data_IF_812597766191
#
_entry.id   IF_812597766191
#
_cell.length_a   1.000
_cell.length_b   1.000
_cell.length_c   1.000
_cell.angle_alpha   90.00
_cell.angle_beta   90.00
_cell.angle_gamma   90.00
#
_symmetry.space_group_name_H-M   'P 1'
#
loop_
_entity.id
_entity.type
_entity.pdbx_description
1 polymer ?
#
# COMPACT_ATOMS: atom_id res chain seq x y z
N UNK A 1 20.81 12.86 12.29
CA UNK A 1 19.50 12.09 12.47
C UNK A 1 18.78 11.82 13.00
N UNK A 2 17.52 12.43 12.66
CA UNK A 2 16.26 12.42 13.85
C UNK A 2 16.33 10.80 13.66
N UNK A 3 15.58 10.08 15.17
CA UNK A 3 15.35 9.03 15.28
C UNK A 3 13.85 7.94 13.93
N UNK A 4 14.21 7.07 13.57
CA UNK A 4 13.28 7.21 12.78
C UNK A 4 11.25 6.37 13.24
N UNK A 5 10.72 6.86 12.62
CA UNK A 5 9.46 7.01 13.03
C UNK A 5 8.72 6.15 11.93
N UNK A 6 8.71 5.07 12.66
CA UNK A 6 8.27 3.61 12.17
C UNK A 6 6.26 4.03 11.93
N UNK A 7 5.29 3.75 11.00
CA UNK A 7 4.19 3.15 11.12
C UNK A 7 3.74 2.01 12.28
N UNK A 8 2.67 2.44 12.35
CA UNK A 8 2.29 1.01 13.26
C UNK A 8 1.08 0.24 12.50
N UNK A 9 0.50 1.20 11.39
CA UNK A 9 -0.62 0.46 10.71
C UNK A 9 -0.37 1.18 9.15
N UNK A 10 -0.37 0.41 8.60
CA UNK A 10 -0.83 0.48 6.77
C UNK A 10 -1.34 -0.22 6.20
N UNK A 11 -2.58 0.71 5.24
CA UNK A 11 -3.30 0.15 4.27
C UNK A 11 -3.45 0.79 2.79
N UNK A 12 -3.38 -0.47 2.09
CA UNK A 12 -3.36 0.14 0.89
C UNK A 12 -4.74 -0.52 -0.14
N UNK A 13 -5.62 0.52 -0.51
CA UNK A 13 -6.77 0.14 -0.67
C UNK A 13 -7.41 0.40 -2.26
N UNK A 14 -7.27 -0.23 -3.04
CA UNK A 14 -7.32 -0.70 -4.65
C UNK A 14 -9.05 -0.31 -4.48
N UNK A 15 -9.33 0.68 -5.20
CA UNK A 15 -10.75 0.37 -6.49
C UNK A 15 -10.35 -0.18 -7.34
N UNK A 16 -11.47 -1.08 -7.37
CA UNK A 16 -11.32 -1.81 -9.51
C UNK A 16 -12.89 -1.93 -9.84
N UNK A 17 -12.68 -1.82 -11.10
CA UNK A 17 -13.96 -1.98 -11.63
C UNK A 17 -14.55 -2.56 -11.44
N UNK A 18 -16.19 -2.39 -11.65
CA UNK A 18 -17.53 -3.65 -11.08
C UNK A 18 -17.83 -3.85 -9.82
N UNK A 19 -17.62 -2.68 -9.09
CA UNK A 19 -17.66 -2.63 -7.29
C UNK A 19 -17.07 -3.65 -6.86
N UNK A 20 -15.95 -3.87 -6.77
CA UNK A 20 -14.55 -5.02 -6.25
C UNK A 20 -13.64 -3.90 -5.59
N UNK A 21 -13.23 -3.92 -4.21
CA UNK A 21 -12.29 -3.59 -3.45
C UNK A 21 -11.51 -4.45 -2.90
N UNK A 22 -10.24 -4.02 -2.74
CA UNK A 22 -8.85 -4.50 -2.55
C UNK A 22 -8.56 -3.94 -1.49
N UNK A 23 -8.39 -4.68 -0.16
CA UNK A 23 -7.48 -3.25 0.99
C UNK A 23 -6.86 -4.53 1.60
N UNK A 24 -5.73 -3.79 1.39
CA UNK A 24 -4.07 -4.97 1.98
C UNK A 24 -3.96 -3.61 3.45
N UNK A 25 -4.13 -4.74 4.81
CA UNK A 25 -3.79 -4.13 5.86
C UNK A 25 -2.69 -4.67 6.41
N UNK A 26 -1.75 -3.84 6.54
CA UNK A 26 -0.40 -4.14 7.29
C UNK A 26 -0.09 -3.76 8.91
N UNK A 27 0.05 -4.61 9.84
CA UNK A 27 -0.17 -4.33 11.07
C UNK A 27 1.37 -4.60 11.70
N UNK A 28 2.12 -3.57 11.53
CA UNK A 28 3.46 -3.82 12.04
C UNK A 28 3.64 -4.27 13.65
N UNK A 29 2.56 -3.98 14.27
CA UNK A 29 2.17 -4.04 15.66
C UNK A 29 2.15 -5.78 16.42
N UNK A 30 1.17 -6.24 15.63
CA UNK A 30 0.94 -7.42 15.34
C UNK A 30 1.80 -8.25 14.70
N UNK A 31 2.24 -7.85 13.96
CA UNK A 31 3.12 -8.75 12.46
C UNK A 31 2.14 -9.26 11.53
N UNK A 32 1.25 -8.34 11.36
CA UNK A 32 0.37 -9.19 10.59
C UNK A 32 0.30 -8.33 9.31
N UNK A 33 0.42 -9.25 8.21
CA UNK A 33 -0.14 -8.77 6.65
C UNK A 33 -1.47 -9.50 5.85
N UNK A 34 -2.39 -8.70 5.39
CA UNK A 34 -3.73 -9.49 5.52
C UNK A 34 -4.03 -8.68 4.05
N UNK A 35 -4.86 -8.94 3.17
CA UNK A 35 -5.94 -8.96 1.96
C UNK A 35 -7.20 -9.65 1.72
N UNK A 36 -7.84 -8.70 1.49
CA UNK A 36 -9.09 -8.60 1.74
C UNK A 36 -9.81 -7.55 0.44
N UNK A 37 -10.32 -8.96 -0.88
CA UNK A 37 -11.17 -8.46 -2.03
C UNK A 37 -12.91 -8.78 -1.85
N UNK A 38 -13.43 -7.45 -1.47
CA UNK A 38 -15.13 -7.71 -0.62
C UNK A 38 -15.65 -7.01 -2.06
N UNK A 39 -16.95 -7.47 -2.87
CA UNK A 39 -17.33 -7.27 -3.77
C UNK A 39 -18.58 -6.27 -3.04
N UNK A 40 -19.02 -4.88 -3.55
CA UNK A 40 -19.77 -4.15 -2.75
C UNK A 40 -21.34 -3.86 -4.03
N UNK A 41 -22.32 -4.53 -3.61
CA UNK A 41 -24.01 -4.32 -4.49
C UNK A 41 -24.93 -3.59 -4.48
N UNK A 42 -24.90 -2.14 -4.19
CA UNK A 42 -26.20 -1.56 -3.53
C UNK A 42 -25.54 -1.68 -2.04
N UNK A 43 -26.29 -2.27 -1.43
CA UNK A 43 -26.18 -2.57 0.40
C UNK A 43 -25.26 -3.66 0.74
N UNK A 44 -25.16 -4.98 -0.12
CA UNK A 44 -24.64 -6.32 0.14
C UNK A 44 -23.44 -5.80 0.05
N UNK A 45 -22.53 -6.84 0.97
CA UNK A 45 -21.03 -6.86 0.62
C UNK A 45 -20.86 -7.87 0.96
N UNK A 46 -20.09 -9.17 -0.54
CA UNK A 46 -19.64 -10.20 -0.44
C UNK A 46 -18.19 -10.23 -0.51
N UNK A 47 -17.71 -11.18 0.28
CA UNK A 47 -16.15 -11.52 0.72
C UNK A 47 -15.92 -12.61 -0.55
N UNK A 48 -14.95 -12.15 -1.75
CA UNK A 48 -14.77 -12.85 -2.70
C UNK A 48 -13.34 -13.80 -2.30
N UNK A 49 -12.45 -12.97 -1.68
CA UNK A 49 -11.18 -13.69 -1.12
C UNK A 49 -10.84 -13.39 0.41
N UNK A 50 -10.30 -14.23 1.17
CA UNK A 50 -9.46 -12.99 2.15
C UNK A 50 -8.10 -14.28 2.71
N UNK A 51 -7.06 -13.52 2.84
CA UNK A 51 -5.52 -14.51 3.09
C UNK A 51 -4.83 -13.54 4.53
N UNK A 52 -4.49 -13.90 5.26
CA UNK A 52 -3.37 -13.70 6.11
C UNK A 52 -2.31 -13.96 6.13
N UNK A 53 -1.38 -13.50 6.88
CA UNK A 53 0.08 -14.08 7.02
C UNK A 53 0.66 -13.46 7.73
N UNK A 54 1.39 -14.05 8.65
CA UNK A 54 1.67 -13.53 10.08
C UNK A 54 3.59 -13.22 9.34
N UNK A 55 4.33 -12.21 9.90
CA UNK A 55 5.28 -11.53 9.49
C UNK A 55 6.42 -12.49 10.09
N UNK A 56 7.58 -12.97 9.64
CA UNK A 56 8.55 -13.57 10.49
C UNK A 56 9.06 -12.39 10.98
N UNK A 57 9.93 -12.76 12.57
CA UNK A 57 10.63 -12.11 13.13
C UNK A 57 11.85 -11.81 12.14
N UNK A 58 12.51 -12.38 11.29
CA UNK A 58 13.32 -12.37 10.38
C UNK A 58 13.47 -11.35 9.27
N UNK A 59 12.09 -11.82 8.89
CA UNK A 59 11.71 -10.76 7.37
C UNK A 59 11.38 -9.37 8.08
N UNK A 60 11.00 -8.99 9.37
CA UNK A 60 10.70 -7.49 10.11
C UNK A 60 11.92 -6.57 9.82
N UNK A 61 13.67 -6.96 10.25
CA UNK A 61 14.27 -5.71 9.51
C UNK A 61 14.16 -5.35 8.18
N UNK A 62 14.11 -6.08 7.13
CA UNK A 62 14.08 -5.37 5.72
C UNK A 62 12.39 -4.64 5.69
N UNK A 63 11.44 -5.84 5.85
CA UNK A 63 9.96 -4.55 5.95
C UNK A 63 10.22 -3.43 6.61
N UNK A 64 10.93 -2.85 8.02
CA UNK A 64 11.01 -1.85 8.59
C UNK A 64 11.57 -0.39 7.53
N UNK A 65 12.53 -0.93 6.67
CA UNK A 65 13.05 -0.28 5.70
C UNK A 65 12.46 0.16 5.18
N UNK A 66 11.10 0.21 4.43
CA UNK A 66 10.08 0.71 3.65
C UNK A 66 8.87 1.40 4.83
N UNK A 67 8.68 1.40 5.91
CA UNK A 67 7.97 1.96 7.27
C UNK A 67 8.19 2.93 7.70
N UNK A 68 9.26 3.54 7.48
CA UNK A 68 10.00 4.78 8.49
C UNK A 68 8.74 6.01 7.61
N UNK A 69 7.75 6.50 8.54
CA UNK A 69 7.18 7.61 7.98
C UNK A 69 7.77 8.76 7.83
N UNK A 70 8.67 9.00 8.07
CA UNK A 70 9.68 10.36 7.63
C UNK A 70 9.48 10.23 6.17
N UNK A 71 9.86 9.31 5.64
CA UNK A 71 10.03 9.24 4.37
C UNK A 71 9.03 9.72 3.67
N UNK A 72 7.93 9.72 3.69
CA UNK A 72 6.45 9.83 3.43
C UNK A 72 6.31 11.18 3.41
N UNK A 73 6.33 11.50 4.17
CA UNK A 73 6.23 13.25 5.13
C UNK A 73 6.84 14.64 3.48
N UNK A 74 7.75 14.16 2.76
CA UNK A 74 7.73 15.53 1.50
C UNK A 74 6.62 14.93 0.66
N UNK A 75 5.93 14.07 0.79
CA UNK A 75 4.97 13.34 -0.01
C UNK A 75 3.47 14.11 0.15
N UNK A 76 3.16 14.41 1.41
CA UNK A 76 1.85 15.26 2.29
C UNK A 76 1.70 16.10 1.19
N UNK A 77 0.26 15.80 0.67
CA UNK A 77 -0.49 16.52 0.10
C UNK A 77 -0.04 16.75 -0.83
N UNK A 78 1.08 16.61 -2.02
CA UNK A 78 1.54 16.44 -3.28
C UNK A 78 0.01 16.71 -4.20
N UNK A 79 0.20 18.13 -4.79
CA UNK A 79 -0.80 17.92 -5.58
C UNK A 79 -0.41 16.99 -6.84
N UNK A 80 -1.33 16.86 -7.57
CA UNK A 80 -0.88 15.90 -9.05
C UNK A 80 -1.04 16.82 -10.23
N UNK A 81 -1.55 18.04 -10.39
CA UNK A 81 -0.76 18.78 -11.43
C UNK A 81 0.91 19.20 -11.27
N UNK A 82 1.42 19.26 -10.10
CA UNK A 82 2.76 19.20 -10.34
C UNK A 82 3.85 18.33 -10.89
N UNK A 83 3.77 18.51 -12.24
CA UNK A 83 4.56 17.69 -12.92
C UNK A 83 5.54 16.73 -12.17
N UNK A 84 4.95 15.50 -12.17
CA UNK A 84 5.86 14.58 -11.10
C UNK A 84 7.41 13.88 -12.41
N UNK A 85 7.92 14.29 -11.92
CA UNK A 85 9.37 13.39 -12.86
C UNK A 85 9.42 11.82 -12.50
N UNK A 86 9.82 11.51 -13.75
CA UNK A 86 9.89 10.37 -13.96
C UNK A 86 8.46 9.21 -13.94
N UNK A 87 7.47 10.00 -14.42
CA UNK A 87 5.99 9.26 -14.81
C UNK A 87 6.60 8.79 -16.09
N UNK A 88 6.06 7.37 -16.18
CA UNK A 88 5.95 6.23 -17.81
C UNK A 88 4.96 5.91 -18.01
N UNK A 89 3.98 5.89 -16.75
CA UNK A 89 2.58 6.17 -17.07
C UNK A 89 1.24 5.69 -15.96
N UNK A 90 0.03 5.48 -16.07
CA UNK A 90 -1.37 6.06 -15.48
C UNK A 90 -1.58 4.53 -14.75
N UNK A 91 -2.59 4.65 -13.92
CA UNK A 91 -3.17 3.83 -13.78
C UNK A 91 -5.06 3.86 -14.39
N UNK A 92 -5.02 3.58 -15.36
CA UNK A 92 -6.47 4.07 -16.01
C UNK A 92 -7.44 3.27 -15.51
N UNK A 93 -8.34 4.12 -14.25
CA UNK A 93 -9.36 3.08 -13.89
C UNK A 93 -8.99 2.79 -12.67
N UNK A 94 -7.72 2.54 -11.76
CA UNK A 94 -7.66 1.99 -10.93
C UNK A 94 -6.48 2.24 -10.23
N UNK A 95 -7.07 3.44 -9.02
CA UNK A 95 -6.35 4.20 -7.86
C UNK A 95 -6.15 3.21 -7.09
N UNK A 96 -5.02 3.05 -6.34
CA UNK A 96 -4.81 2.91 -4.73
C UNK A 96 -4.74 3.88 -3.85
N UNK A 97 -5.17 3.69 -3.32
CA UNK A 97 -4.86 5.07 -1.90
C UNK A 97 -4.66 4.53 -0.69
N UNK A 98 -3.02 4.76 -0.77
CA UNK A 98 -2.15 4.52 0.52
C UNK A 98 -2.67 5.01 2.05
N UNK A 99 -2.78 4.80 2.95
CA UNK A 99 -2.69 5.54 4.74
C UNK A 99 -2.01 4.53 5.35
N UNK A 100 -1.00 5.87 6.10
CA UNK A 100 -0.37 5.16 7.06
C UNK A 100 -0.58 5.83 8.46
N UNK A 101 -0.56 5.07 9.56
CA UNK A 101 -1.10 5.40 10.65
C UNK A 101 0.54 5.32 11.87
N UNK A 102 1.19 6.52 12.53
CA UNK A 102 2.48 6.22 13.57
C UNK A 102 1.64 6.19 15.01
N UNK A 103 2.63 5.60 16.24
CA UNK A 103 1.72 5.96 16.83
C UNK A 103 2.80 7.15 17.82
N UNK A 104 2.74 8.27 17.09
CA UNK A 104 4.17 9.13 16.81
C UNK A 104 2.60 10.73 17.22
N UNK A 105 3.88 11.87 16.87
CA UNK A 105 2.74 12.92 17.14
C UNK A 105 2.64 13.55 15.46
N UNK A 106 2.92 12.43 14.33
CA UNK A 106 2.60 12.61 13.01
C UNK A 106 1.45 12.26 12.57
N UNK A 107 0.73 12.87 12.02
CA UNK A 107 -0.93 12.60 11.62
C UNK A 107 -0.82 11.33 10.38
N UNK A 108 -2.33 11.11 10.38
CA UNK A 108 -2.53 9.79 9.46
C UNK A 108 -2.18 10.96 7.65
N UNK A 109 -1.36 9.91 7.13
CA UNK A 109 -0.27 10.06 5.81
C UNK A 109 -1.50 9.44 4.84
N UNK A 110 -2.04 10.04 3.76
CA UNK A 110 -2.93 9.55 2.67
C UNK A 110 -2.13 9.96 1.65
N UNK A 111 -1.67 9.27 0.44
CA UNK A 111 -1.11 9.27 -0.65
C UNK A 111 -2.22 8.58 -1.99
N UNK A 112 -2.58 9.12 -2.73
CA UNK A 112 -2.87 8.91 -4.05
C UNK A 112 -2.09 8.11 -4.74
N UNK A 113 -2.28 6.45 -5.23
CA UNK A 113 -1.31 6.47 -6.62
C UNK A 113 -2.04 5.76 -7.55
N UNK A 114 -2.14 6.77 -8.68
CA UNK A 114 -2.93 6.99 -9.68
C UNK A 114 -1.76 6.99 -10.74
N UNK A 115 -0.39 7.17 -10.73
CA UNK A 115 0.54 7.30 -11.63
C UNK A 115 1.69 6.16 -11.19
N UNK A 116 2.52 5.78 -12.52
CA UNK A 116 3.39 4.50 -12.20
C UNK A 116 4.96 5.13 -12.23
N UNK A 117 5.62 5.71 -11.37
CA UNK A 117 6.87 6.22 -11.43
C UNK A 117 7.84 5.04 -11.90
N UNK A 118 8.96 5.63 -12.62
CA UNK A 118 10.21 4.70 -12.62
C UNK A 118 11.35 4.43 -11.87
N UNK A 119 12.19 3.65 -11.50
CA UNK A 119 12.92 3.15 -10.73
C UNK A 119 13.85 4.21 -9.81
N UNK A 120 13.95 5.47 -10.52
CA UNK A 120 14.94 6.38 -10.24
C UNK A 120 14.09 7.45 -9.18
N UNK A 121 12.81 7.34 -9.66
CA UNK A 121 11.49 8.33 -9.18
C UNK A 121 10.41 7.81 -8.46
N UNK A 122 10.86 6.63 -7.91
CA UNK A 122 9.72 5.81 -7.54
C UNK A 122 9.34 5.94 -6.06
N UNK A 123 8.25 6.31 -5.48
CA UNK A 123 7.14 6.93 -4.01
C UNK A 123 7.80 6.06 -3.47
N UNK A 124 7.85 5.55 -1.89
CA UNK A 124 8.32 5.18 -0.64
C UNK A 124 6.87 4.44 -0.68
N UNK A 125 5.82 4.68 -1.00
CA UNK A 125 4.46 4.28 -0.89
C UNK A 125 4.30 3.17 -1.87
N UNK A 126 4.53 3.12 -3.30
CA UNK A 126 5.33 2.90 -4.06
C UNK A 126 5.67 1.13 -4.04
N UNK A 127 7.39 1.71 -3.49
CA UNK A 127 8.16 1.00 -3.03
C UNK A 127 7.66 -0.26 -2.16
N UNK A 128 6.92 0.60 -1.10
CA UNK A 128 6.55 -0.55 0.13
C UNK A 128 5.26 -1.11 -0.92
N UNK A 129 4.49 -0.56 -1.32
CA UNK A 129 3.29 -1.51 -2.21
C UNK A 129 4.27 -2.68 -3.08
N UNK A 130 4.83 -2.69 -3.82
CA UNK A 130 5.94 -3.79 -4.59
C UNK A 130 6.63 -4.57 -3.81
N UNK A 131 7.23 -4.21 -3.07
CA UNK A 131 8.00 -5.04 -1.69
C UNK A 131 6.78 -6.40 -1.06
N UNK A 132 5.85 -5.62 -0.51
CA UNK A 132 4.65 -6.72 0.00
C UNK A 132 4.08 -7.57 -1.15
N UNK A 133 4.08 -6.94 -2.01
CA UNK A 133 3.11 -7.80 -3.47
C UNK A 133 4.05 -8.90 -3.85
N UNK A 134 5.74 -8.76 -3.91
CA UNK A 134 6.30 -9.36 -4.42
C UNK A 134 7.38 -11.10 -2.82
N UNK A 135 7.11 -10.32 -2.07
CA UNK A 135 7.59 -10.97 -0.74
C UNK A 135 6.65 -11.98 -0.39
N UNK A 136 5.42 -11.63 -0.57
CA UNK A 136 3.72 -12.46 0.30
C UNK A 136 2.44 -12.78 -0.71
N UNK A 137 2.74 -12.46 -1.85
CA UNK A 137 1.51 -12.44 -3.17
C UNK A 137 2.41 -12.22 -4.21
N UNK A 138 3.44 -12.56 -4.15
CA UNK A 138 4.45 -13.18 -6.00
C UNK A 138 3.59 -14.49 -6.58
N UNK A 139 2.89 -15.40 -5.72
CA UNK A 139 3.16 -16.46 -6.60
C UNK A 139 1.30 -16.11 -7.53
N UNK A 140 1.20 -16.81 -8.36
CA UNK A 140 0.28 -16.92 -9.75
C UNK A 140 -0.75 -16.99 -9.48
N UNK A 141 -1.45 -17.31 -8.30
CA UNK A 141 -2.82 -17.73 -7.22
C UNK A 141 -3.07 -16.40 -6.70
N UNK A 142 -2.53 -15.68 -6.71
CA UNK A 142 -2.63 -14.37 -5.58
C UNK A 142 -3.48 -13.36 -7.13
N UNK A 143 -2.72 -13.56 -8.47
CA UNK A 143 -2.98 -12.51 -9.68
C UNK A 143 -5.03 -12.54 -10.02
N UNK A 144 -5.25 -13.94 -10.04
CA UNK A 144 -6.62 -13.59 -10.38
C UNK A 144 -7.97 -12.85 -9.36
N UNK A 145 -7.07 -12.46 -8.30
CA UNK A 145 -7.79 -11.26 -7.23
C UNK A 145 -7.33 -9.84 -7.22
N UNK A 146 -6.84 -9.55 -8.02
CA UNK A 146 -6.16 -7.79 -8.43
C UNK A 146 -5.10 -7.65 -7.43
N UNK A 147 -3.84 -9.14 -6.75
CA UNK A 147 -3.02 -8.49 -6.56
C UNK A 147 -1.99 -8.44 -7.45
N UNK A 148 -1.38 -7.33 -7.68
CA UNK A 148 -0.30 -7.07 -8.78
C UNK A 148 0.13 -5.65 -8.48
N UNK A 149 1.34 -5.56 -9.00
CA UNK A 149 2.15 -4.08 -9.22
C UNK A 149 2.42 -3.76 -10.87
#
# INVERSE_FOLDING_TARGET
MDKPIYFSKIEFKNNFLQDCEGTMLLNLVEKELSYQLVKRHRKNEKILFSYGVKIKDDDLPELLQYCNALDFEPYRNIDESMGYKGIYGYRDCWGIVFRGISNSYLPMLKIYMVIYHDEKHIWPNEKLYKYLIQKYFGHKKFKKYGIYY
#
